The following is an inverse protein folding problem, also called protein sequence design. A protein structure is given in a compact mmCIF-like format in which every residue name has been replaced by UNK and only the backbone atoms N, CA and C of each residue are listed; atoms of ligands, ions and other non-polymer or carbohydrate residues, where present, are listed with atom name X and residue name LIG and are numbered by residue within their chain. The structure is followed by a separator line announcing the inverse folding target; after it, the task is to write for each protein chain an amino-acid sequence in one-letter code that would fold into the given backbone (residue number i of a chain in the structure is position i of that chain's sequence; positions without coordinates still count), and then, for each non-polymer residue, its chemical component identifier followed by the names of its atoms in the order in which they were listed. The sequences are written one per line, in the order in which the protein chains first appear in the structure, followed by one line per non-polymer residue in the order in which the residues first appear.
data_IF_083366333044
#
_entry.id   IF_083366333044
#
_cell.length_a   1.000
_cell.length_b   1.000
_cell.length_c   1.000
_cell.angle_alpha   90.00
_cell.angle_beta   90.00
_cell.angle_gamma   90.00
#
_symmetry.space_group_name_H-M   'P 1'
#
loop_
_entity.id
_entity.type
_entity.pdbx_description
1 polymer ?
#
# COMPACT_ATOMS: atom_id res chain seq x y z
N UNK A 1 36.79 -17.30 2.48
CA UNK A 1 36.30 -17.29 3.34
C UNK A 1 34.98 -17.12 3.36
N UNK A 2 34.44 -16.11 2.49
CA UNK A 2 33.06 -15.53 2.56
C UNK A 2 32.27 -16.74 1.41
N UNK A 3 33.28 -17.39 0.57
CA UNK A 3 32.25 -18.74 -0.13
C UNK A 3 32.05 -20.07 0.43
N UNK A 4 32.48 -20.03 1.50
CA UNK A 4 32.73 -21.13 2.31
C UNK A 4 31.70 -21.45 3.48
N UNK A 5 31.13 -20.01 4.16
CA UNK A 5 30.22 -19.84 4.47
C UNK A 5 29.25 -19.86 3.70
N UNK A 6 28.87 -19.32 2.84
CA UNK A 6 27.74 -18.95 1.84
C UNK A 6 27.62 -20.58 1.23
N UNK A 7 28.35 -21.44 1.13
CA UNK A 7 28.47 -22.67 0.42
C UNK A 7 27.70 -23.65 1.73
N UNK A 8 28.10 -23.28 2.93
CA UNK A 8 27.14 -23.87 4.23
C UNK A 8 26.21 -23.37 4.88
N UNK A 9 25.58 -22.26 4.39
CA UNK A 9 24.77 -21.72 4.68
C UNK A 9 23.45 -22.15 3.69
N UNK A 10 23.77 -22.42 2.04
CA UNK A 10 23.24 -22.74 1.35
C UNK A 10 22.86 -24.23 1.25
N UNK A 11 23.37 -25.10 2.02
CA UNK A 11 23.58 -26.43 2.10
C UNK A 11 24.23 -27.53 1.07
N UNK A 12 23.22 -28.16 0.48
CA UNK A 12 22.85 -29.34 -0.97
C UNK A 12 23.21 -28.11 -2.02
N UNK A 13 22.65 -26.79 -2.29
CA UNK A 13 22.62 -26.11 -3.45
C UNK A 13 23.69 -24.80 -2.91
N UNK A 14 24.64 -25.00 -2.18
CA UNK A 14 25.50 -23.68 -2.24
C UNK A 14 26.70 -23.87 -2.85
N UNK A 15 26.99 -24.90 -3.37
CA UNK A 15 28.33 -24.56 -4.71
C UNK A 15 27.41 -24.60 -6.04
N UNK A 16 25.92 -24.67 -6.37
CA UNK A 16 25.73 -24.62 -8.08
C UNK A 16 24.88 -23.76 -8.05
N UNK A 17 24.69 -23.66 -6.35
CA UNK A 17 24.17 -21.94 -6.75
C UNK A 17 25.32 -20.71 -7.29
N UNK A 18 26.02 -21.00 -6.55
CA UNK A 18 27.60 -19.61 -6.65
C UNK A 18 27.88 -20.28 -7.48
N UNK A 19 28.31 -21.54 -7.97
CA UNK A 19 28.98 -21.54 -9.57
C UNK A 19 28.36 -20.92 -10.53
N UNK A 20 26.72 -21.08 -10.80
CA UNK A 20 26.03 -19.86 -11.61
C UNK A 20 26.30 -18.55 -11.52
N UNK A 21 25.73 -18.33 -10.76
CA UNK A 21 26.34 -16.69 -10.37
C UNK A 21 27.25 -16.32 -10.62
N UNK A 22 28.56 -17.36 -10.23
CA UNK A 22 29.62 -16.90 -11.25
C UNK A 22 30.17 -17.12 -12.84
N UNK A 23 29.78 -17.99 -12.92
CA UNK A 23 29.61 -17.95 -14.57
C UNK A 23 28.46 -17.73 -15.28
N UNK A 24 27.65 -16.93 -14.91
CA UNK A 24 26.68 -15.77 -15.10
C UNK A 24 26.14 -14.49 -14.51
N UNK A 25 27.04 -13.39 -14.52
CA UNK A 25 26.96 -12.80 -13.63
C UNK A 25 25.93 -11.64 -14.15
N UNK A 26 26.19 -11.68 -15.64
CA UNK A 26 24.70 -10.52 -16.00
C UNK A 26 23.94 -11.38 -16.27
N UNK A 27 23.38 -12.56 -16.12
CA UNK A 27 22.27 -12.82 -16.07
C UNK A 27 21.34 -12.61 -14.34
N UNK A 28 22.18 -13.11 -13.61
CA UNK A 28 21.69 -12.47 -12.23
C UNK A 28 22.02 -11.12 -12.23
N UNK A 29 22.43 -10.37 -12.61
CA UNK A 29 22.62 -9.30 -12.88
C UNK A 29 21.17 -8.45 -13.20
N UNK A 30 20.61 -8.89 -14.16
CA UNK A 30 19.53 -8.52 -14.79
C UNK A 30 18.20 -8.98 -14.14
N UNK A 31 18.43 -10.24 -13.62
CA UNK A 31 17.33 -10.53 -13.15
C UNK A 31 17.03 -9.70 -11.61
N UNK A 32 18.53 -9.97 -10.69
CA UNK A 32 18.15 -8.72 -9.54
C UNK A 32 17.94 -7.06 -9.88
N UNK A 33 17.79 -6.60 -11.26
CA UNK A 33 17.55 -5.62 -11.81
C UNK A 33 16.22 -5.20 -12.23
N UNK A 34 15.38 -6.46 -12.56
CA UNK A 34 14.39 -6.85 -13.03
C UNK A 34 13.51 -6.76 -11.45
N UNK A 35 14.15 -7.63 -10.53
CA UNK A 35 13.36 -7.88 -9.41
C UNK A 35 13.26 -6.12 -8.66
N UNK A 36 14.79 -5.47 -8.41
CA UNK A 36 14.42 -4.48 -8.11
C UNK A 36 13.43 -3.43 -8.57
N UNK A 37 13.41 -3.32 -9.48
CA UNK A 37 12.13 -2.85 -10.56
C UNK A 37 10.92 -2.99 -10.17
N UNK A 38 10.42 -4.01 -9.73
CA UNK A 38 8.91 -4.74 -8.97
C UNK A 38 9.15 -4.20 -7.91
N UNK A 39 10.21 -3.95 -6.95
CA UNK A 39 9.97 -3.42 -5.59
C UNK A 39 9.49 -1.92 -6.03
N UNK A 40 10.28 -1.07 -6.97
CA UNK A 40 10.00 -0.12 -6.66
C UNK A 40 8.70 0.63 -7.46
N UNK A 41 8.27 -0.01 -8.35
CA UNK A 41 7.01 -0.33 -8.91
C UNK A 41 5.71 -0.13 -8.42
N UNK A 42 5.96 -0.97 -7.14
CA UNK A 42 5.14 -1.25 -5.95
C UNK A 42 5.16 -0.62 -5.23
N UNK A 43 5.97 0.20 -4.32
CA UNK A 43 6.36 1.22 -3.76
C UNK A 43 5.35 2.57 -4.08
N UNK A 44 5.65 3.12 -5.48
CA UNK A 44 5.37 4.07 -6.53
C UNK A 44 3.58 3.38 -7.08
N UNK A 45 3.25 2.57 -6.66
CA UNK A 45 2.01 2.12 -6.91
C UNK A 45 1.15 2.17 -5.66
N UNK A 46 1.57 2.07 -4.40
CA UNK A 46 1.17 2.53 -2.96
C UNK A 46 1.09 3.65 -2.77
N UNK A 47 1.94 4.92 -3.43
CA UNK A 47 1.83 6.51 -3.12
C UNK A 47 1.19 6.48 -4.02
N UNK A 48 0.60 6.00 -5.35
CA UNK A 48 -0.58 6.41 -6.31
C UNK A 48 -1.89 6.13 -5.66
N UNK A 49 -2.16 5.18 -4.97
CA UNK A 49 -3.39 4.66 -4.34
C UNK A 49 -3.63 5.84 -3.10
N UNK A 50 -2.39 5.96 -2.68
CA UNK A 50 -2.86 6.97 -1.60
C UNK A 50 -3.25 8.42 -1.82
N UNK A 51 -2.46 8.58 -2.91
CA UNK A 51 -2.65 10.15 -3.12
C UNK A 51 -4.17 9.77 -3.82
N UNK A 52 -4.71 9.12 -4.63
CA UNK A 52 -5.79 9.03 -5.51
C UNK A 52 -7.64 8.50 -4.33
N UNK A 53 -6.89 7.98 -3.39
CA UNK A 53 -7.55 7.84 -1.73
C UNK A 53 -8.14 9.38 -1.48
N UNK A 54 -6.91 10.27 -1.07
CA UNK A 54 -7.13 11.55 -0.75
C UNK A 54 -8.06 12.34 -1.25
N UNK A 55 -7.94 12.22 -2.85
CA UNK A 55 -8.27 13.08 -3.77
C UNK A 55 -10.06 12.98 -3.88
N UNK A 56 -10.12 11.10 -3.56
CA UNK A 56 -11.55 10.73 -3.56
C UNK A 56 -11.77 11.25 -1.85
N UNK A 57 -11.69 11.28 -0.96
CA UNK A 57 -12.02 11.44 0.61
C UNK A 57 -12.37 12.70 0.15
N UNK A 58 -11.11 13.92 0.13
CA UNK A 58 -12.01 14.84 -0.28
C UNK A 58 -12.67 15.61 -0.83
N UNK A 59 -12.77 15.17 -2.55
CA UNK A 59 -14.01 15.26 -3.77
C UNK A 59 -15.29 15.33 -2.51
N UNK A 60 -15.37 13.84 -2.12
CA UNK A 60 -16.84 13.42 -1.62
C UNK A 60 -17.15 14.06 -0.54
N UNK A 61 -15.92 14.71 0.45
CA UNK A 61 -16.22 15.58 1.68
C UNK A 61 -17.17 17.07 1.39
N UNK A 62 -16.10 17.46 0.15
CA UNK A 62 -16.41 18.93 -0.32
C UNK A 62 -18.15 18.52 -0.94
N UNK A 63 -18.67 17.61 -1.65
CA UNK A 63 -20.04 17.75 -1.91
C UNK A 63 -20.79 17.27 -1.25
N UNK A 64 -20.18 16.16 -0.35
CA UNK A 64 -21.45 15.74 1.12
C UNK A 64 -21.69 17.04 2.04
N UNK A 65 -20.76 17.76 2.28
CA UNK A 65 -20.63 18.62 3.00
C UNK A 65 -21.66 20.39 2.61
N UNK A 66 -21.50 19.94 1.34
CA UNK A 66 -22.17 21.18 0.45
C UNK A 66 -24.24 20.76 0.52
N UNK A 67 -24.13 19.18 0.42
CA UNK A 67 -25.79 18.45 0.89
C UNK A 67 -26.29 18.50 1.82
N UNK A 68 -25.66 17.87 2.77
CA UNK A 68 -25.57 17.43 4.08
C UNK A 68 -24.80 17.66 5.10
N UNK A 69 -24.93 18.69 5.91
CA UNK A 69 -24.17 19.55 6.85
C UNK A 69 -23.84 18.45 7.94
N UNK A 70 -24.38 17.24 8.40
CA UNK A 70 -24.65 16.44 9.55
C UNK A 70 -23.66 15.37 9.33
N UNK A 71 -23.41 14.51 8.58
CA UNK A 71 -22.55 13.64 7.89
C UNK A 71 -20.90 13.13 8.89
N UNK A 72 -21.43 12.27 9.95
CA UNK A 72 -20.42 11.82 10.36
C UNK A 72 -19.21 11.07 9.56
N UNK A 73 -18.13 10.84 10.29
CA UNK A 73 -16.76 10.32 9.21
C UNK A 73 -16.60 8.90 9.21
N UNK A 74 -17.54 8.56 9.80
CA UNK A 74 -17.64 6.82 9.44
C UNK A 74 -19.03 6.62 9.12
N UNK A 75 -20.02 7.47 8.40
CA UNK A 75 -20.48 7.05 7.53
C UNK A 75 -20.26 7.89 5.90
N UNK A 76 -19.16 8.90 6.23
CA UNK A 76 -18.47 9.10 5.00
C UNK A 76 -17.40 7.96 4.57
N UNK A 77 -16.78 7.42 5.46
CA UNK A 77 -16.42 6.61 5.31
C UNK A 77 -16.74 4.81 4.77
N UNK A 78 -18.14 4.88 5.28
CA UNK A 78 -18.89 3.34 4.25
C UNK A 78 -19.41 4.04 3.35
N UNK A 79 -19.42 4.70 2.85
CA UNK A 79 -19.95 5.54 1.25
C UNK A 79 -18.35 5.90 0.65
N UNK A 80 -17.96 5.89 1.17
CA UNK A 80 -16.57 6.15 -0.02
C UNK A 80 -15.90 4.70 -0.34
N UNK A 81 -16.15 3.80 1.10
CA UNK A 81 -15.12 2.38 0.82
C UNK A 81 -15.67 1.74 -0.32
N UNK A 82 -16.59 1.78 -1.02
CA UNK A 82 -17.63 0.55 -1.49
C UNK A 82 -16.85 1.58 -2.98
N UNK A 83 -17.06 2.71 -3.21
CA UNK A 83 -16.33 3.19 -4.66
C UNK A 83 -14.95 3.30 -4.39
N UNK A 84 -14.64 3.26 -3.51
CA UNK A 84 -12.79 3.10 -3.37
C UNK A 84 -12.32 1.65 -3.42
N UNK A 85 -13.18 0.70 -3.01
CA UNK A 85 -12.83 -0.84 -3.38
C UNK A 85 -12.95 -1.01 -4.65
N UNK A 86 -13.83 -0.61 -5.17
CA UNK A 86 -14.14 -0.73 -7.28
C UNK A 86 -12.95 0.38 -7.90
N UNK A 87 -12.21 1.03 -7.64
CA UNK A 87 -11.28 1.94 -8.00
C UNK A 87 -9.95 1.15 -7.99
N UNK A 88 -9.73 0.89 -6.54
CA UNK A 88 -8.02 0.84 -5.87
C UNK A 88 -7.68 -0.38 -7.16
N UNK A 89 -8.60 -1.43 -8.08
CA UNK A 89 -7.87 -2.42 -8.97
C UNK A 89 -7.85 -1.56 -10.11
N UNK A 90 -8.23 -0.66 -10.25
CA UNK A 90 -7.80 0.31 -11.29
C UNK A 90 -6.91 1.02 -11.36
N UNK A 91 -6.14 1.41 -9.90
CA UNK A 91 -5.11 2.40 -9.90
C UNK A 91 -3.81 1.63 -9.59
N UNK A 92 -3.39 0.50 -9.80
CA UNK A 92 -2.03 -0.45 -9.50
C UNK A 92 -2.78 -1.40 -10.61
N UNK A 93 -1.78 -2.06 -10.51
CA UNK A 93 -1.37 -3.76 -11.43
C UNK A 93 -1.28 -4.57 -10.17
N UNK A 94 -0.40 -4.24 -9.57
CA UNK A 94 0.27 -5.31 -8.65
C UNK A 94 0.29 -4.62 -6.94
N UNK A 95 0.26 -5.30 -6.25
CA UNK A 95 0.45 -4.75 -4.66
C UNK A 95 1.74 -5.68 -3.85
N UNK A 96 2.49 -5.11 -3.79
CA UNK A 96 3.41 -5.69 -3.30
C UNK A 96 3.00 -6.87 -2.13
N UNK A 97 3.29 -8.31 -2.01
CA UNK A 97 2.82 -9.37 -1.11
C UNK A 97 3.68 -8.52 0.23
N UNK A 98 3.29 -9.35 1.34
CA UNK A 98 2.89 -9.45 2.97
C UNK A 98 4.47 -8.80 3.10
N UNK A 99 5.52 -10.01 2.49
CA UNK A 99 7.03 -10.29 2.43
C UNK A 99 7.70 -8.97 1.85
N UNK A 100 7.47 -8.39 0.60
CA UNK A 100 7.70 -7.63 -0.18
C UNK A 100 8.54 -8.17 -1.24
N UNK A 101 8.35 -9.27 -1.63
CA UNK A 101 8.81 -10.42 -2.44
C UNK A 101 8.65 -10.65 -3.69
N UNK A 102 7.09 -10.30 -3.60
CA UNK A 102 6.24 -10.61 -5.09
C UNK A 102 5.20 -10.06 -4.95
N UNK A 103 4.80 -9.75 -6.37
CA UNK A 103 3.47 -9.03 -6.88
C UNK A 103 2.17 -10.35 -6.18
N UNK A 104 1.46 -9.32 -5.83
CA UNK A 104 0.18 -9.99 -5.38
C UNK A 104 -1.22 -9.04 -6.27
N UNK A 105 -2.28 -9.79 -6.14
CA UNK A 105 -3.50 -9.10 -6.97
C UNK A 105 -3.92 -7.74 -6.01
N UNK A 106 -4.59 -6.93 -7.13
CA UNK A 106 -4.92 -6.01 -6.29
C UNK A 106 -6.36 -5.79 -5.90
N UNK A 107 -6.39 -6.08 -4.79
CA UNK A 107 -7.93 -5.90 -3.51
C UNK A 107 -7.72 -4.65 -2.51
N UNK A 108 -8.92 -4.72 -2.38
CA UNK A 108 -9.07 -3.49 -1.35
C UNK A 108 -8.40 -4.58 0.51
N UNK A 109 -8.27 -5.46 0.44
CA UNK A 109 -7.98 -6.52 1.81
C UNK A 109 -6.47 -6.24 1.31
N UNK A 110 -5.78 -6.17 0.26
CA UNK A 110 -4.73 -6.66 -0.13
C UNK A 110 -3.42 -5.06 0.07
N UNK A 111 -4.19 -4.25 -0.01
CA UNK A 111 -4.43 -2.23 -0.17
C UNK A 111 -4.35 -2.24 1.70
N UNK A 112 -5.09 -2.51 2.40
CA UNK A 112 -5.60 -2.31 3.27
C UNK A 112 -4.47 -2.72 4.48
N UNK A 113 -3.96 -3.71 4.42
CA UNK A 113 -2.34 -4.99 4.68
C UNK A 113 -1.23 -3.73 4.54
N UNK A 114 -1.34 -2.69 3.70
CA UNK A 114 0.06 -1.80 3.48
C UNK A 114 -0.37 -0.57 3.78
N UNK A 115 -2.09 -0.62 3.81
CA UNK A 115 -2.33 1.21 3.95
C UNK A 115 -3.89 1.25 4.58
N UNK A 116 -3.93 1.52 5.78
CA UNK A 116 -4.89 1.26 6.76
C UNK A 116 -5.97 2.39 6.34
N UNK A 117 -6.58 2.10 5.52
CA UNK A 117 -7.66 2.80 5.01
C UNK A 117 -9.04 2.48 5.77
N UNK A 118 -8.85 3.50 6.76
CA UNK A 118 -9.94 3.65 7.89
C UNK A 118 -10.67 4.61 8.31
N UNK A 119 -11.90 4.65 9.27
CA UNK A 119 -12.35 5.81 9.40
C UNK A 119 -11.68 7.11 10.24
N UNK A 120 -10.73 6.61 10.82
CA UNK A 120 -9.81 7.10 11.83
C UNK A 120 -8.82 8.38 10.59
N UNK A 121 -8.25 7.33 9.94
CA UNK A 121 -7.30 7.61 8.71
C UNK A 121 -8.07 8.70 7.53
N UNK A 122 -9.37 8.54 7.56
CA UNK A 122 -10.48 9.69 6.61
C UNK A 122 -10.72 10.75 8.10
N UNK A 123 -10.45 10.82 9.08
CA UNK A 123 -10.73 11.79 10.31
C UNK A 123 -9.40 12.62 9.98
N UNK A 124 -8.24 12.03 9.71
CA UNK A 124 -6.90 12.88 9.68
C UNK A 124 -6.80 13.28 8.45
N UNK A 125 -7.05 12.66 7.49
CA UNK A 125 -7.75 13.53 6.04
C UNK A 125 -8.33 14.87 6.00
N UNK A 126 -9.28 14.45 6.50
CA UNK A 126 -9.99 15.77 6.36
C UNK A 126 -9.53 16.66 7.17
N UNK A 127 -9.13 16.57 8.63
CA UNK A 127 -8.62 17.36 9.32
C UNK A 127 -7.42 18.33 8.54
N UNK A 128 -6.18 17.77 8.05
CA UNK A 128 -5.12 17.94 7.03
C UNK A 128 -5.51 18.71 6.31
N UNK A 129 -7.47 18.87 5.75
CA UNK A 129 -7.54 19.79 4.86
C UNK A 129 -8.55 20.60 5.25
N UNK A 130 -8.72 21.07 6.38
CA UNK A 130 -9.33 21.81 7.02
C UNK A 130 -10.90 21.75 6.93
N UNK A 131 -11.65 20.51 6.43
CA UNK A 131 -12.94 20.25 6.28
C UNK A 131 -13.21 19.53 7.69
N UNK A 132 -14.56 20.72 8.22
CA UNK A 132 -14.98 20.05 9.37
C UNK A 132 -16.20 19.22 9.36
N UNK A 133 -16.26 17.72 9.38
CA UNK A 133 -17.11 17.34 9.84
C UNK A 133 -17.46 17.07 11.02
N UNK A 134 -18.61 16.92 11.80
CA UNK A 134 -19.43 16.75 13.45
C UNK A 134 -18.51 15.41 13.26
N UNK A 135 -17.73 14.99 14.54
CA UNK A 135 -16.97 14.36 15.40
C UNK A 135 -17.94 13.48 15.38
N UNK A 136 -18.07 12.15 15.23
CA UNK A 136 -18.67 11.47 15.80
C UNK A 136 -17.84 10.80 16.74
N UNK A 137 -19.29 11.62 17.98
CA UNK A 137 -19.09 11.65 19.34
C UNK A 137 -18.65 10.18 20.25
N UNK A 138 -17.11 10.35 20.44
CA UNK A 138 -16.10 9.48 21.48
C UNK A 138 -15.02 10.29 22.30
N UNK A 139 -15.67 10.65 22.84
CA UNK A 139 -15.18 10.79 24.31
C UNK A 139 -13.45 11.36 24.20
N UNK A 140 -13.48 12.35 24.33
CA UNK A 140 -11.87 12.97 25.36
C UNK A 140 -12.02 12.14 26.39
N UNK A 141 -11.20 11.78 26.80
CA UNK A 141 -10.56 11.10 27.66
C UNK A 141 -8.85 11.65 27.77
N UNK A 142 -9.13 12.69 28.60
CA UNK A 142 -7.98 13.49 29.29
C UNK A 142 -7.18 12.54 30.36
N UNK A 143 -6.40 11.98 29.85
CA UNK A 143 -5.55 11.93 31.30
C UNK A 143 -3.93 12.14 31.32
#
# INVERSE_FOLDING_TARGET
MLEYYLKGMLGAWGSPVLDFIRDHPTVVAAVLLVWLGFVAAGRWQLRRIRQESVKLVVAAAQELTATTPHLTSRELYERIYILWSERVGRWAWFVPHRLGLWPAPVTAQTVQQKFPFSPEWVAEVLHQHEIKLKEDGKHIQAH
#
